data_IF_703512380228
#
_entry.id   IF_703512380228
#
_cell.length_a   1.000
_cell.length_b   1.000
_cell.length_c   1.000
_cell.angle_alpha   90.00
_cell.angle_beta   90.00
_cell.angle_gamma   90.00
#
_symmetry.space_group_name_H-M   'P 1'
#
loop_
_entity.id
_entity.type
_entity.pdbx_description
1 polymer ?
#
# COMPACT_ATOMS: atom_id res chain seq x y z
N UNK A 1 3.79 -22.24 -9.49
CA UNK A 1 3.76 -20.72 -10.32
C UNK A 1 2.30 -21.31 -11.09
N UNK A 2 1.76 -22.81 -11.33
CA UNK A 2 0.69 -22.71 -12.06
C UNK A 2 -0.74 -22.06 -10.78
N UNK A 3 -0.22 -22.42 -10.02
CA UNK A 3 -1.61 -21.98 -8.91
C UNK A 3 -1.94 -20.40 -8.57
N UNK A 4 -0.29 -20.00 -8.94
CA UNK A 4 -0.17 -18.29 -8.76
C UNK A 4 -1.09 -17.94 -10.49
N UNK A 5 -1.19 -18.19 -11.25
CA UNK A 5 -1.65 -18.03 -12.62
C UNK A 5 -2.85 -18.18 -12.45
N UNK A 6 -3.84 -19.46 -12.28
CA UNK A 6 -4.91 -19.50 -11.73
C UNK A 6 -5.87 -18.87 -10.47
N UNK A 7 -5.12 -18.50 -9.68
CA UNK A 7 -5.61 -17.25 -8.64
C UNK A 7 -5.48 -15.57 -9.69
N UNK A 8 -4.70 -15.50 -10.62
CA UNK A 8 -5.13 -14.05 -11.35
C UNK A 8 -6.27 -14.57 -12.16
N UNK A 9 -6.08 -14.88 -12.89
CA UNK A 9 -6.84 -15.84 -13.68
C UNK A 9 -8.43 -15.35 -13.15
N UNK A 10 -8.66 -16.42 -12.13
CA UNK A 10 -9.98 -15.98 -11.61
C UNK A 10 -10.42 -14.49 -11.34
N UNK A 11 -9.16 -14.04 -10.38
CA UNK A 11 -9.23 -13.12 -9.28
C UNK A 11 -9.40 -11.87 -11.29
N UNK A 12 -9.51 -11.77 -12.05
CA UNK A 12 -9.46 -11.15 -13.50
C UNK A 12 -10.80 -11.52 -14.22
N UNK A 13 -10.76 -12.66 -13.86
CA UNK A 13 -12.25 -13.38 -14.88
C UNK A 13 -13.39 -12.57 -14.40
N UNK A 14 -14.42 -12.02 -15.80
CA UNK A 14 -15.67 -11.36 -15.71
C UNK A 14 -15.17 -9.38 -15.36
N UNK A 15 -13.96 -9.25 -14.92
CA UNK A 15 -13.67 -7.88 -14.71
C UNK A 15 -13.10 -6.93 -15.82
N UNK A 16 -13.94 -6.17 -15.97
CA UNK A 16 -13.70 -5.15 -16.91
C UNK A 16 -12.35 -4.30 -17.12
N UNK A 17 -11.12 -4.29 -17.55
CA UNK A 17 -9.85 -3.57 -17.71
C UNK A 17 -9.94 -2.71 -17.07
N UNK A 18 -9.14 -2.30 -16.41
CA UNK A 18 -8.75 -1.10 -15.48
C UNK A 18 -8.80 0.46 -16.25
N UNK A 19 -8.23 0.15 -17.43
CA UNK A 19 -7.89 1.08 -18.40
C UNK A 19 -9.34 1.53 -18.93
N UNK A 20 -10.40 1.02 -19.02
CA UNK A 20 -11.65 1.14 -19.84
C UNK A 20 -12.33 1.59 -18.23
N UNK A 21 -12.03 1.88 -16.89
CA UNK A 21 -12.97 2.43 -16.34
C UNK A 21 -12.52 3.59 -15.69
N UNK A 22 -13.24 4.85 -15.45
CA UNK A 22 -13.02 5.87 -14.64
C UNK A 22 -12.23 5.46 -13.56
N UNK A 23 -11.19 6.52 -13.46
CA UNK A 23 -10.44 6.73 -11.97
C UNK A 23 -10.90 6.22 -10.74
N UNK A 24 -11.72 6.55 -10.26
CA UNK A 24 -12.34 6.02 -8.97
C UNK A 24 -13.18 4.53 -8.80
N UNK A 25 -14.09 4.05 -9.47
CA UNK A 25 -13.95 2.71 -10.24
C UNK A 25 -12.74 2.31 -10.42
N UNK A 26 -11.40 2.03 -11.26
CA UNK A 26 -10.62 1.60 -11.47
C UNK A 26 -9.83 1.28 -9.35
N UNK A 27 -9.86 2.40 -9.14
CA UNK A 27 -9.00 2.32 -7.47
C UNK A 27 -10.04 1.08 -6.81
N UNK A 28 -11.30 1.69 -6.88
CA UNK A 28 -12.50 0.67 -6.16
C UNK A 28 -12.03 -1.03 -6.48
N UNK A 29 -11.55 -1.15 -8.11
CA UNK A 29 -11.61 -2.56 -8.26
C UNK A 29 -10.31 -3.04 -8.17
N UNK A 30 -9.48 -2.30 -8.14
CA UNK A 30 -7.86 -2.55 -7.71
C UNK A 30 -7.62 -2.86 -6.27
N UNK A 31 -8.67 -2.09 -5.07
CA UNK A 31 -8.34 -2.67 -3.79
C UNK A 31 -9.47 -3.48 -3.69
N UNK A 32 -10.71 -3.58 -4.10
CA UNK A 32 -10.76 -5.35 -3.95
C UNK A 32 -10.56 -6.10 -4.38
N UNK A 33 -9.13 -6.27 -4.88
CA UNK A 33 -8.54 -7.13 -6.10
C UNK A 33 -6.76 -7.40 -5.37
N UNK A 34 -6.83 -6.66 -4.72
CA UNK A 34 -4.79 -6.16 -3.91
C UNK A 34 -4.96 -7.48 -2.87
N UNK A 35 -5.49 -7.86 -2.38
CA UNK A 35 -5.88 -8.69 -1.36
C UNK A 35 -5.57 -10.63 -2.08
N UNK A 36 -6.17 -10.21 -3.27
CA UNK A 36 -6.58 -11.48 -3.41
C UNK A 36 -5.04 -12.49 -3.68
N UNK A 37 -4.40 -11.73 -4.30
CA UNK A 37 -2.62 -12.35 -4.54
C UNK A 37 -1.54 -11.95 -3.37
N UNK A 38 -2.27 -11.69 -2.43
CA UNK A 38 -1.65 -11.13 -1.29
C UNK A 38 -1.49 -12.13 -0.47
N UNK A 39 -0.55 -12.10 0.72
CA UNK A 39 -0.24 -13.42 1.70
C UNK A 39 -0.69 -12.15 2.95
N UNK A 40 -1.16 -13.29 4.45
CA UNK A 40 -1.84 -12.43 4.96
C UNK A 40 -0.87 -11.55 5.83
N UNK A 41 -1.40 -10.74 6.29
CA UNK A 41 -0.21 -9.42 7.40
C UNK A 41 0.90 -9.99 8.16
N UNK A 42 2.18 -9.94 7.97
CA UNK A 42 2.61 -10.11 9.48
C UNK A 42 2.34 -9.09 10.55
N UNK A 43 2.36 -9.89 11.67
CA UNK A 43 2.56 -9.97 12.71
C UNK A 43 3.66 -8.72 13.29
N UNK A 44 3.15 -7.74 13.95
CA UNK A 44 3.46 -6.51 14.50
C UNK A 44 3.75 -5.89 15.54
N UNK A 45 4.76 -5.10 16.53
CA UNK A 45 3.96 -4.96 17.73
C UNK A 45 3.27 -3.54 17.42
N UNK A 46 2.92 -2.73 16.40
CA UNK A 46 1.98 -1.53 16.20
C UNK A 46 1.82 -1.59 14.58
N UNK A 47 0.77 -1.02 14.68
CA UNK A 47 0.25 -0.61 13.00
C UNK A 47 -0.42 0.81 13.30
N UNK A 48 0.07 2.02 13.11
CA UNK A 48 -0.72 3.41 13.60
C UNK A 48 -1.13 4.12 12.44
N UNK A 49 -2.03 4.74 12.10
CA UNK A 49 -2.10 5.93 10.73
C UNK A 49 -1.99 6.58 11.35
N UNK A 50 -1.35 7.74 10.89
CA UNK A 50 -1.18 9.38 11.13
C UNK A 50 -1.38 10.27 10.10
N UNK A 51 -1.50 11.58 10.12
CA UNK A 51 -1.47 12.39 9.67
C UNK A 51 -0.39 13.11 9.46
N UNK A 52 0.20 13.38 8.08
CA UNK A 52 1.39 14.49 7.92
C UNK A 52 1.24 15.39 7.65
N UNK A 53 2.74 16.31 7.85
CA UNK A 53 2.45 17.84 7.37
C UNK A 53 1.57 18.11 6.08
N UNK A 54 0.68 19.24 5.89
CA UNK A 54 -0.02 18.90 4.42
C UNK A 54 -1.20 18.41 4.41
N UNK A 55 -1.53 17.16 5.32
CA UNK A 55 -3.12 16.80 5.63
C UNK A 55 -2.95 15.47 4.83
N UNK A 56 -1.50 15.00 5.09
CA UNK A 56 -1.63 13.61 3.98
C UNK A 56 -1.54 12.52 4.68
N UNK A 57 -2.67 11.53 4.65
CA UNK A 57 -2.71 10.15 5.73
C UNK A 57 -1.31 9.32 5.20
N UNK A 58 -0.58 8.50 6.71
CA UNK A 58 0.39 7.87 6.33
C UNK A 58 0.04 6.69 7.30
N UNK A 59 0.58 5.08 7.60
CA UNK A 59 0.48 4.09 7.56
C UNK A 59 1.72 3.93 8.22
N UNK A 60 2.06 3.94 9.61
CA UNK A 60 3.30 3.43 10.19
C UNK A 60 3.32 1.98 11.21
N UNK A 61 3.98 0.97 10.83
CA UNK A 61 4.35 -0.49 10.47
C UNK A 61 5.68 -0.02 11.39
N UNK A 62 5.41 -1.22 13.05
CA UNK A 62 6.52 -0.45 13.69
C UNK A 62 6.29 -2.44 13.99
N UNK A 63 8.33 -2.85 13.55
CA UNK A 63 7.79 -4.55 13.94
C UNK A 63 8.52 -4.93 15.89
N UNK A 64 8.69 -3.72 16.39
CA UNK A 64 9.08 -3.72 17.74
C UNK A 64 8.51 -2.23 18.07
N UNK A 65 8.07 -2.50 19.86
CA UNK A 65 7.30 -1.17 20.67
C UNK A 65 8.88 -0.30 20.41
N UNK A 66 8.27 1.12 21.04
CA UNK A 66 9.07 2.56 20.64
C UNK A 66 10.22 1.99 22.20
N UNK A 67 11.32 2.15 22.02
CA UNK A 67 12.46 2.54 23.22
C UNK A 67 13.65 3.65 23.00
N UNK A 68 13.11 4.14 23.92
CA UNK A 68 14.13 5.55 24.07
C UNK A 68 15.96 5.65 23.78
N UNK A 69 16.70 4.26 24.03
CA UNK A 69 17.93 4.35 23.67
C UNK A 69 18.03 3.26 22.62
N UNK A 70 17.05 2.19 21.76
CA UNK A 70 17.36 2.03 20.95
C UNK A 70 16.34 2.54 19.53
N UNK A 71 16.95 3.10 18.90
CA UNK A 71 15.52 3.83 17.45
C UNK A 71 15.70 2.96 16.47
N UNK A 72 14.48 2.67 15.72
CA UNK A 72 14.53 1.67 14.65
C UNK A 72 14.84 2.46 13.82
N UNK A 73 15.48 2.12 12.44
CA UNK A 73 15.71 2.59 11.71
C UNK A 73 13.84 2.89 10.37
N UNK A 74 14.03 3.78 9.51
CA UNK A 74 12.52 3.26 9.22
C UNK A 74 12.74 3.69 7.59
N UNK A 75 12.25 2.90 6.87
CA UNK A 75 11.68 2.94 4.99
C UNK A 75 10.58 3.82 5.19
N UNK A 76 10.68 4.52 4.47
CA UNK A 76 10.00 5.49 3.79
C UNK A 76 9.19 4.90 2.32
N UNK A 77 8.23 4.25 2.47
CA UNK A 77 7.43 3.49 1.36
C UNK A 77 6.08 4.39 0.66
N UNK A 78 6.73 4.05 -0.71
CA UNK A 78 5.26 5.03 -1.50
C UNK A 78 4.76 3.63 -2.82
N UNK A 79 3.37 3.76 -2.48
CA UNK A 79 3.11 2.46 -3.28
C UNK A 79 2.94 2.66 -4.48
N UNK A 80 2.73 1.17 -5.30
CA UNK A 80 2.57 1.15 -6.66
C UNK A 80 1.12 1.24 -7.27
N UNK A 81 0.85 1.73 -8.97
CA UNK A 81 -0.40 1.79 -8.71
C UNK A 81 -0.43 2.81 -10.18
N UNK A 82 0.88 3.44 -10.59
CA UNK A 82 0.63 4.43 -11.81
C UNK A 82 0.54 5.99 -11.32
N UNK A 83 0.34 6.15 -10.14
CA UNK A 83 0.03 7.52 -9.72
C UNK A 83 -1.87 8.02 -9.74
N UNK A 84 -2.66 7.08 -10.34
CA UNK A 84 -3.58 6.70 -10.08
C UNK A 84 -4.58 5.83 -9.71
N UNK A 85 -3.93 4.39 -8.91
CA UNK A 85 -4.04 3.51 -7.88
C UNK A 85 -3.46 3.28 -7.10
N UNK A 86 -3.98 2.24 -6.01
CA UNK A 86 -3.52 1.97 -5.02
C UNK A 86 -3.45 3.03 -3.98
N UNK A 87 -3.33 2.62 -2.85
CA UNK A 87 -3.35 3.38 -1.26
C UNK A 87 -2.31 2.85 0.18
N UNK A 88 -2.24 2.97 0.66
CA UNK A 88 -1.90 2.28 2.25
C UNK A 88 -2.65 0.86 2.52
N UNK A 89 -3.88 0.73 1.93
CA UNK A 89 -4.40 -0.58 1.95
C UNK A 89 -4.19 -1.36 0.94
N UNK A 90 -3.77 -1.01 0.35
CA UNK A 90 -3.51 -2.01 -1.05
C UNK A 90 -1.95 -2.75 -0.58
N UNK A 91 -1.58 -1.69 0.33
CA UNK A 91 0.11 -2.33 -0.05
C UNK A 91 0.10 -2.98 1.52
N UNK A 92 -0.68 -3.10 2.58
CA UNK A 92 -1.03 -3.76 3.73
C UNK A 92 0.12 -5.03 4.14
N UNK A 93 -0.07 -5.85 3.39
CA UNK A 93 0.27 -6.67 3.58
C UNK A 93 1.71 -6.85 2.84
N UNK A 94 2.24 -6.52 1.93
CA UNK A 94 4.05 -5.94 1.64
C UNK A 94 4.51 -4.93 2.94
N UNK A 95 3.52 -3.82 3.08
CA UNK A 95 4.43 -2.99 3.97
C UNK A 95 4.53 -3.74 5.63
N UNK A 96 3.84 -4.40 5.71
CA UNK A 96 4.13 -5.44 7.35
C UNK A 96 5.22 -6.51 7.10
N UNK A 97 5.06 -7.10 5.55
CA UNK A 97 5.83 -7.92 5.72
C UNK A 97 7.63 -7.28 5.63
N UNK A 98 7.51 -6.31 4.99
CA UNK A 98 9.31 -5.37 5.20
C UNK A 98 9.25 -5.08 6.49
N UNK A 99 8.17 -4.20 6.91
CA UNK A 99 8.78 -4.06 8.85
C UNK A 99 9.58 -5.27 9.30
N UNK A 100 8.60 -6.60 9.42
CA UNK A 100 8.53 -7.33 9.87
C UNK A 100 10.33 -8.16 9.46
N UNK A 101 10.31 -8.36 8.47
CA UNK A 101 12.00 -9.16 7.92
C UNK A 101 12.62 -8.14 8.31
N UNK A 102 12.70 -6.53 7.75
CA UNK A 102 14.11 -5.96 7.60
C UNK A 102 14.07 -5.42 9.13
N UNK A 103 13.54 -5.23 9.98
CA UNK A 103 13.07 -4.80 11.73
C UNK A 103 12.93 -3.15 11.62
N UNK A 104 13.03 -2.30 10.38
CA UNK A 104 12.93 -1.15 10.31
C UNK A 104 10.95 -1.10 10.48
N UNK A 105 10.85 0.06 11.18
CA UNK A 105 10.14 0.48 10.86
C UNK A 105 9.25 1.44 9.39
N UNK A 106 8.14 0.49 8.83
CA UNK A 106 8.00 1.57 7.15
C UNK A 106 6.59 2.72 7.58
N UNK A 107 7.11 3.57 6.91
CA UNK A 107 6.01 4.61 7.07
C UNK A 107 5.39 5.06 5.35
N UNK A 108 4.62 3.63 5.01
CA UNK A 108 4.00 4.09 4.03
C UNK A 108 2.80 4.87 3.51
N UNK A 109 3.18 5.99 2.77
CA UNK A 109 2.57 7.29 2.26
C UNK A 109 1.23 7.32 1.48
N UNK A 110 0.44 8.03 1.72
CA UNK A 110 -0.96 7.98 1.08
C UNK A 110 -0.68 9.41 0.19
N UNK A 111 0.02 9.16 -0.75
CA UNK A 111 0.45 10.51 -2.22
C UNK A 111 -0.83 10.88 -2.44
N UNK A 112 -1.41 11.81 -3.16
CA UNK A 112 -2.20 12.36 -3.87
C UNK A 112 -2.01 11.90 -5.53
N UNK A 113 -2.99 11.17 -5.94
CA UNK A 113 -3.47 10.40 -7.26
C UNK A 113 -3.95 11.68 -8.19
N UNK A 114 -3.77 11.16 -9.38
CA UNK A 114 -4.55 11.37 -10.70
C UNK A 114 -5.46 10.71 -10.88
N UNK A 115 -6.52 11.24 -11.82
CA UNK A 115 -6.19 12.75 -12.50
C UNK A 115 -6.21 13.94 -11.29
N UNK A 116 -6.95 13.61 -10.42
CA UNK A 116 -7.80 15.21 -9.64
C UNK A 116 -6.11 15.40 -9.57
N UNK A 117 -4.96 15.01 -8.83
CA UNK A 117 -3.46 15.97 -8.86
C UNK A 117 -3.33 15.40 -10.24
N UNK A 118 -2.86 15.87 -10.99
CA UNK A 118 -2.04 15.61 -12.16
C UNK A 118 -0.38 15.67 -11.54
N UNK A 119 0.71 14.92 -12.70
CA UNK A 119 2.18 15.51 -11.98
C UNK A 119 2.20 16.53 -12.14
N UNK A 120 3.02 17.56 -11.17
CA UNK A 120 4.03 16.83 -10.42
C UNK A 120 3.57 16.27 -8.97
N UNK A 121 2.06 16.60 -8.67
CA UNK A 121 1.35 16.89 -7.26
C UNK A 121 1.35 15.44 -6.49
N UNK A 122 1.90 14.71 -6.52
CA UNK A 122 2.84 13.79 -6.20
C UNK A 122 3.53 13.51 -5.41
N UNK A 123 4.85 14.46 -6.09
CA UNK A 123 6.00 14.70 -5.84
C UNK A 123 6.38 15.97 -4.81
N UNK A 124 5.54 17.02 -5.30
CA UNK A 124 5.35 18.45 -4.49
C UNK A 124 4.68 18.77 -3.32
#
# INVERSE_FOLDING_TARGET
MAEVLARIERAQQGKPRMIDLPAAQARAAYAGGAEVLDLPPAALAAVDDLTLPGGLHARLYAPREPHPYAPQPVLVYFHGGGFTIGSVATHNSLCSHLAHRSLAAVLSVDYRLAPEHRFPAAFD
#
